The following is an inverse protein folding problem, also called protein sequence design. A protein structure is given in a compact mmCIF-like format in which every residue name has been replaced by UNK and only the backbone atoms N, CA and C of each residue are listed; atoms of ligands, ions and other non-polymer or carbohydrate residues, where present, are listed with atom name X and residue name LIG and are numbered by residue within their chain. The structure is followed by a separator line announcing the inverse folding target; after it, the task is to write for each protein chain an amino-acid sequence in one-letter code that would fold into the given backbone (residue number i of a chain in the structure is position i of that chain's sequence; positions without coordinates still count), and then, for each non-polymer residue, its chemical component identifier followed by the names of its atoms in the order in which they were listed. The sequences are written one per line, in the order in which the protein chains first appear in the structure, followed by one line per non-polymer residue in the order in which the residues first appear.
data_IF_926522622062
#
_entry.id   IF_926522622062
#
_cell.length_a   1.000
_cell.length_b   1.000
_cell.length_c   1.000
_cell.angle_alpha   90.00
_cell.angle_beta   90.00
_cell.angle_gamma   90.00
#
_symmetry.space_group_name_H-M   'P 1'
#
loop_
_entity.id
_entity.type
_entity.pdbx_description
1 polymer ?
#
# COMPACT_ATOMS: atom_id res chain seq x y z
N UNK A 1 -10.03 -7.67 26.57
CA UNK A 1 -8.72 -8.53 26.78
C UNK A 1 -8.01 -9.20 25.30
N UNK A 2 -7.16 -8.30 24.93
CA UNK A 2 -6.28 -8.93 24.00
C UNK A 2 -5.23 -9.63 24.33
N UNK A 3 -5.15 -10.37 25.38
CA UNK A 3 -4.55 -11.32 26.30
C UNK A 3 -3.81 -12.14 25.22
N UNK A 4 -2.37 -12.09 25.16
CA UNK A 4 -1.89 -13.45 24.22
C UNK A 4 -2.28 -13.41 22.91
N UNK A 5 -3.07 -12.87 22.39
CA UNK A 5 -3.59 -13.75 20.71
C UNK A 5 -2.85 -13.34 20.09
N UNK A 6 -2.25 -14.44 19.54
CA UNK A 6 -1.05 -14.90 18.23
C UNK A 6 -1.54 -14.08 17.00
N UNK A 7 -0.63 -13.40 16.59
CA UNK A 7 -1.07 -12.78 14.96
C UNK A 7 0.20 -12.66 14.01
N UNK A 8 0.43 -12.91 12.81
CA UNK A 8 1.56 -13.11 11.78
C UNK A 8 1.48 -12.09 10.98
N UNK A 9 2.57 -11.41 10.81
CA UNK A 9 2.30 -10.41 9.67
C UNK A 9 3.52 -10.36 8.83
N UNK A 10 2.90 -10.96 7.28
CA UNK A 10 4.03 -10.87 6.46
C UNK A 10 3.91 -9.73 5.46
N UNK A 11 5.43 -9.85 5.19
CA UNK A 11 5.54 -7.99 4.67
C UNK A 11 5.92 -7.10 5.63
N UNK A 12 6.99 -6.67 5.95
CA UNK A 12 7.38 -6.25 6.75
C UNK A 12 8.29 -4.67 6.28
N UNK A 13 7.76 -4.45 5.24
CA UNK A 13 8.68 -3.59 4.60
C UNK A 13 7.48 -2.09 4.94
N UNK A 14 7.60 -0.57 4.72
CA UNK A 14 7.36 0.47 5.21
C UNK A 14 5.87 0.16 5.87
N UNK A 15 4.61 -0.07 5.35
CA UNK A 15 3.41 -0.67 5.89
C UNK A 15 3.34 -1.45 6.94
N UNK A 16 3.86 -2.98 6.44
CA UNK A 16 3.76 -3.71 7.28
C UNK A 16 4.26 -3.81 8.94
N UNK A 17 5.56 -3.51 8.94
CA UNK A 17 6.14 -2.80 10.13
C UNK A 17 5.34 -1.98 10.82
N UNK A 18 5.23 -0.98 10.55
CA UNK A 18 4.14 0.21 10.95
C UNK A 18 2.55 -0.62 11.46
N UNK A 19 2.45 -1.65 10.56
CA UNK A 19 0.99 -2.53 11.41
C UNK A 19 1.55 -3.48 12.31
N UNK A 20 2.55 -4.23 12.41
CA UNK A 20 3.10 -4.64 13.37
C UNK A 20 3.71 -3.93 14.66
N UNK A 21 3.92 -2.95 14.27
CA UNK A 21 4.47 -2.42 15.93
C UNK A 21 3.15 -1.92 16.44
N UNK A 22 2.05 -1.59 15.98
CA UNK A 22 0.93 -1.05 16.30
C UNK A 22 0.18 -2.29 16.79
N UNK A 23 0.22 -3.48 16.54
CA UNK A 23 -0.18 -4.41 16.94
C UNK A 23 0.13 -5.09 18.19
N UNK A 24 1.52 -4.69 18.34
CA UNK A 24 2.31 -5.01 19.44
C UNK A 24 1.74 -3.97 20.67
N UNK A 25 1.78 -2.87 20.20
CA UNK A 25 1.39 -1.82 21.15
C UNK A 25 0.24 -1.72 21.70
N UNK A 26 -0.70 -2.87 21.14
CA UNK A 26 -1.85 -3.04 21.49
C UNK A 26 -2.02 -5.02 22.22
N UNK A 27 -1.22 -4.76 22.62
CA UNK A 27 -0.74 -6.05 22.85
C UNK A 27 -0.84 -7.81 22.96
N UNK A 28 -0.59 -7.33 21.22
CA UNK A 28 -1.01 -9.03 20.52
C UNK A 28 0.83 -9.60 20.75
N UNK A 29 0.89 -11.04 20.78
CA UNK A 29 1.99 -11.25 20.51
C UNK A 29 2.43 -11.42 18.69
N UNK A 30 2.57 -11.12 18.22
CA UNK A 30 2.98 -10.46 16.96
C UNK A 30 4.75 -11.13 16.09
N UNK A 31 3.93 -12.24 15.64
CA UNK A 31 5.28 -12.77 14.64
C UNK A 31 5.49 -11.93 13.30
N UNK A 32 6.66 -12.25 12.85
CA UNK A 32 6.82 -11.11 11.75
C UNK A 32 7.25 -12.22 10.69
N UNK A 33 7.39 -12.39 9.47
CA UNK A 33 8.34 -12.80 8.45
C UNK A 33 8.22 -11.76 6.91
N UNK A 34 9.70 -11.52 6.61
CA UNK A 34 9.84 -10.89 5.51
C UNK A 34 10.64 -11.87 4.58
N UNK A 35 10.88 -11.42 3.22
CA UNK A 35 12.30 -11.68 2.46
C UNK A 35 13.37 -11.04 2.57
N UNK A 36 13.12 -9.96 3.10
CA UNK A 36 14.43 -9.13 3.33
C UNK A 36 14.94 -9.71 4.73
N UNK A 37 16.20 -10.36 5.49
CA UNK A 37 16.46 -10.65 6.66
C UNK A 37 16.94 -9.47 7.48
N UNK A 38 16.73 -8.34 6.70
CA UNK A 38 17.41 -6.56 7.69
C UNK A 38 16.34 -6.37 8.04
N UNK A 39 14.83 -6.72 7.63
CA UNK A 39 13.49 -6.04 8.17
C UNK A 39 13.42 -7.03 9.25
N UNK A 40 13.64 -8.26 8.82
CA UNK A 40 13.36 -9.37 10.07
C UNK A 40 13.81 -8.90 11.32
N UNK A 41 15.55 -9.09 11.08
CA UNK A 41 16.16 -8.50 12.30
C UNK A 41 15.65 -7.09 13.29
N UNK A 42 15.52 -6.05 12.13
CA UNK A 42 14.87 -5.09 12.64
C UNK A 42 12.99 -4.97 13.43
N UNK A 43 12.59 -6.13 13.35
CA UNK A 43 11.62 -6.52 13.84
C UNK A 43 11.51 -7.41 14.84
N UNK A 44 12.50 -7.92 15.18
CA UNK A 44 13.13 -8.68 16.32
C UNK A 44 13.69 -7.86 17.43
N UNK A 45 14.66 -6.65 17.00
CA UNK A 45 15.34 -5.75 18.10
C UNK A 45 14.42 -4.82 18.32
N UNK A 46 13.35 -4.35 17.95
CA UNK A 46 12.15 -3.68 18.50
C UNK A 46 10.66 -4.42 18.50
N UNK A 47 10.80 -5.65 19.23
CA UNK A 47 10.25 -6.35 20.52
C UNK A 47 9.39 -7.05 19.84
N UNK A 48 9.23 -7.84 18.47
CA UNK A 48 8.45 -8.64 17.91
C UNK A 48 8.95 -10.16 18.25
N UNK A 49 8.19 -11.12 18.28
CA UNK A 49 8.57 -12.20 18.82
C UNK A 49 9.72 -12.75 18.05
N UNK A 50 10.26 -13.54 18.36
CA UNK A 50 11.52 -14.10 17.96
C UNK A 50 11.18 -16.06 18.26
N UNK A 51 10.72 -16.67 17.48
CA UNK A 51 10.42 -18.05 17.21
C UNK A 51 9.67 -18.39 16.23
N UNK A 52 9.61 -20.25 16.95
CA UNK A 52 9.11 -20.63 15.65
C UNK A 52 7.33 -20.23 15.06
N UNK A 53 6.48 -19.68 14.49
CA UNK A 53 5.43 -19.43 14.27
C UNK A 53 4.52 -20.55 14.64
N UNK A 54 3.58 -20.50 15.19
CA UNK A 54 2.66 -21.42 16.03
C UNK A 54 1.51 -21.03 15.03
N UNK A 55 1.35 -21.75 13.44
CA UNK A 55 0.33 -21.74 12.34
C UNK A 55 -0.83 -22.30 13.26
N UNK A 56 -1.23 -23.20 13.63
CA UNK A 56 -2.40 -23.71 14.66
C UNK A 56 -2.99 -22.93 15.53
N UNK A 57 -2.50 -22.04 15.50
CA UNK A 57 -2.70 -20.97 17.38
C UNK A 57 -3.25 -19.46 16.72
N UNK A 58 -3.02 -19.25 15.49
CA UNK A 58 -3.15 -18.10 14.67
C UNK A 58 -4.45 -17.86 15.13
N UNK A 59 -4.72 -16.73 15.25
CA UNK A 59 -6.17 -15.79 15.14
C UNK A 59 -6.06 -15.06 13.97
N UNK A 60 -5.23 -14.53 13.75
CA UNK A 60 -5.37 -13.83 12.23
C UNK A 60 -3.63 -13.96 11.43
N UNK A 61 -3.80 -13.93 10.21
CA UNK A 61 -2.70 -13.63 9.43
C UNK A 61 -2.82 -12.44 8.15
N UNK A 62 -1.85 -11.47 8.38
CA UNK A 62 -2.15 -10.36 8.01
C UNK A 62 -0.96 -10.31 7.21
N UNK A 63 -1.19 -9.85 5.54
CA UNK A 63 -0.35 -10.10 4.39
C UNK A 63 -0.22 -8.77 3.98
N UNK A 64 0.51 -8.13 4.04
CA UNK A 64 1.38 -6.54 3.43
C UNK A 64 2.40 -6.56 2.89
N UNK A 65 2.22 -7.00 1.74
CA UNK A 65 3.56 -7.91 0.54
C UNK A 65 3.00 -6.85 -1.13
N UNK A 66 3.60 -7.00 -2.01
CA UNK A 66 3.71 -6.33 -3.11
C UNK A 66 3.05 -6.35 -4.09
N UNK A 67 2.48 -7.43 -4.36
CA UNK A 67 1.57 -8.07 -5.56
C UNK A 67 0.68 -9.04 -5.13
N UNK A 68 -0.23 -9.82 -6.16
CA UNK A 68 -1.17 -10.65 -6.10
C UNK A 68 -0.67 -12.19 -6.28
N UNK A 69 0.79 -12.02 -7.04
CA UNK A 69 1.57 -13.51 -6.97
C UNK A 69 2.23 -13.59 -5.77
N UNK A 70 2.78 -12.87 -5.12
CA UNK A 70 3.37 -13.13 -3.57
C UNK A 70 2.09 -13.40 -2.37
N UNK A 71 0.96 -12.78 -2.78
CA UNK A 71 0.21 -13.16 -1.43
C UNK A 71 -0.30 -14.36 -2.04
N UNK A 72 -0.88 -14.95 -3.40
CA UNK A 72 -1.01 -16.52 -3.67
C UNK A 72 0.06 -17.10 -3.14
N UNK A 73 1.15 -16.89 -3.60
CA UNK A 73 2.46 -17.94 -2.78
C UNK A 73 2.41 -18.02 -1.64
N UNK A 74 2.18 -16.91 -1.09
CA UNK A 74 1.90 -16.86 0.36
C UNK A 74 1.10 -17.92 1.31
N UNK A 75 -0.14 -18.23 0.80
CA UNK A 75 -1.17 -18.63 1.10
C UNK A 75 -1.56 -19.85 0.61
N UNK A 76 -1.09 -20.10 -0.85
CA UNK A 76 -1.44 -21.61 -1.78
C UNK A 76 -0.58 -21.77 -2.24
N UNK A 77 1.14 -21.27 -2.57
CA UNK A 77 2.04 -21.78 -2.52
C UNK A 77 2.15 -23.11 -2.33
N UNK A 78 3.38 -23.70 -2.68
CA UNK A 78 4.23 -25.26 -2.28
C UNK A 78 4.24 -25.22 -0.75
N UNK A 79 5.24 -24.06 -0.42
CA UNK A 79 5.31 -23.73 0.97
C UNK A 79 3.70 -22.90 1.83
N UNK A 80 3.15 -22.93 1.10
CA UNK A 80 1.70 -21.91 1.46
C UNK A 80 1.19 -22.24 2.65
N UNK A 81 0.64 -21.20 3.84
CA UNK A 81 0.66 -21.48 5.11
C UNK A 81 -1.00 -22.03 5.38
N UNK A 82 -2.06 -21.74 4.07
CA UNK A 82 -3.32 -22.13 4.21
C UNK A 82 -3.27 -23.77 4.73
N UNK A 83 -2.84 -24.74 4.52
CA UNK A 83 -2.63 -26.06 5.28
C UNK A 83 -2.13 -26.08 7.01
N UNK A 84 -1.41 -25.29 7.38
CA UNK A 84 -0.65 -24.81 8.80
C UNK A 84 -1.96 -24.31 9.52
N UNK A 85 -2.70 -23.73 8.98
CA UNK A 85 -4.24 -22.76 9.81
C UNK A 85 -4.83 -23.71 10.44
N UNK A 86 -5.38 -23.51 11.38
CA UNK A 86 -6.87 -23.81 12.30
C UNK A 86 -8.32 -22.53 11.53
N UNK A 87 -8.86 -23.50 11.00
CA UNK A 87 -10.56 -23.60 10.97
C UNK A 87 -10.91 -21.79 11.38
N UNK A 88 -11.52 -21.10 10.56
CA UNK A 88 -11.88 -19.51 10.86
C UNK A 88 -10.47 -18.78 11.23
N UNK A 89 -9.08 -18.85 11.38
CA UNK A 89 -7.99 -17.72 11.18
C UNK A 89 -8.48 -16.77 10.01
N UNK A 90 -8.27 -15.40 10.33
CA UNK A 90 -8.45 -14.48 9.80
C UNK A 90 -6.90 -14.48 8.67
N UNK A 91 -7.38 -14.63 7.27
CA UNK A 91 -6.50 -14.25 6.57
C UNK A 91 -6.86 -12.62 6.04
N UNK A 92 -6.24 -11.45 6.64
CA UNK A 92 -6.43 -10.00 6.28
C UNK A 92 -5.16 -9.66 4.83
N UNK A 93 -5.86 -9.71 3.81
CA UNK A 93 -5.12 -9.08 2.86
C UNK A 93 -5.04 -7.52 2.77
N UNK A 94 -3.54 -6.86 2.75
CA UNK A 94 -3.43 -5.23 3.27
C UNK A 94 -2.97 -4.95 1.30
N UNK A 95 -2.47 -6.35 0.98
CA UNK A 95 -2.27 -5.86 -0.61
C UNK A 95 -2.80 -4.90 -1.71
N UNK A 96 -2.61 -4.26 -2.13
CA UNK A 96 -3.30 -3.35 -3.17
C UNK A 96 -3.10 -4.88 -4.20
N UNK A 97 -4.88 -5.25 -4.65
CA UNK A 97 -4.50 -6.15 -6.02
C UNK A 97 -6.32 -6.18 -6.60
N UNK A 98 -6.30 -6.84 -7.83
CA UNK A 98 -7.66 -6.77 -8.27
C UNK A 98 -8.96 -7.20 -7.36
N UNK A 99 -9.82 -6.56 -7.87
CA UNK A 99 -10.92 -7.38 -7.11
C UNK A 99 -11.45 -8.57 -7.65
N UNK A 100 -11.15 -9.40 -8.81
CA UNK A 100 -11.17 -10.57 -9.05
C UNK A 100 -10.09 -11.65 -8.27
N UNK A 101 -8.89 -11.24 -8.46
CA UNK A 101 -8.22 -11.90 -7.31
C UNK A 101 -8.31 -11.90 -5.96
N UNK A 102 -8.78 -11.07 -5.50
CA UNK A 102 -9.83 -10.83 -4.08
C UNK A 102 -10.92 -11.72 -4.02
N UNK A 103 -11.68 -11.91 -5.07
CA UNK A 103 -12.55 -12.91 -4.75
C UNK A 103 -12.20 -14.59 -4.74
N UNK A 104 -11.23 -14.74 -5.83
CA UNK A 104 -11.01 -15.93 -5.99
C UNK A 104 -9.89 -16.36 -4.66
N UNK A 105 -9.46 -14.99 -3.99
CA UNK A 105 -8.50 -15.97 -2.58
C UNK A 105 -9.60 -16.29 -2.06
N UNK A 106 -10.91 -15.30 -1.44
CA UNK A 106 -11.91 -15.53 -0.61
C UNK A 106 -12.16 -16.79 -0.85
N UNK A 107 -12.54 -17.33 -2.18
CA UNK A 107 -13.43 -18.69 -2.32
C UNK A 107 -12.36 -19.75 -2.25
N UNK A 108 -10.97 -19.68 -2.37
CA UNK A 108 -10.17 -20.71 -2.06
C UNK A 108 -9.78 -20.76 -0.64
N UNK A 109 -9.67 -19.47 0.23
CA UNK A 109 -9.73 -19.78 1.68
C UNK A 109 -11.06 -20.29 2.26
N UNK A 110 -12.02 -20.07 1.72
CA UNK A 110 -13.77 -20.66 2.43
C UNK A 110 -13.23 -22.23 1.91
N UNK A 111 -12.84 -22.59 0.74
CA UNK A 111 -12.54 -24.43 0.86
C UNK A 111 -11.46 -24.44 1.75
N UNK A 112 -11.16 -24.11 2.19
CA UNK A 112 -10.17 -24.43 3.34
C UNK A 112 -10.54 -24.19 4.83
N UNK A 113 -11.39 -23.71 5.13
CA UNK A 113 -12.43 -23.41 6.21
C UNK A 113 -11.65 -21.97 6.91
N UNK A 114 -11.12 -20.93 5.81
CA UNK A 114 -10.40 -20.10 7.03
C UNK A 114 -10.99 -18.76 5.88
N UNK A 115 -11.03 -17.69 6.76
CA UNK A 115 -11.72 -16.30 6.83
C UNK A 115 -11.21 -15.58 5.97
N UNK A 116 -11.57 -14.61 4.58
CA UNK A 116 -10.88 -14.01 4.29
C UNK A 116 -11.37 -12.20 4.19
N UNK A 117 -10.67 -11.23 4.16
CA UNK A 117 -11.00 -9.94 4.97
C UNK A 117 -10.11 -9.13 3.47
N UNK A 118 -10.44 -8.34 2.48
CA UNK A 118 -10.43 -7.95 1.31
C UNK A 118 -9.76 -6.65 2.28
N UNK A 119 -8.85 -6.29 2.91
CA UNK A 119 -8.31 -5.11 3.17
C UNK A 119 -7.66 -3.68 2.83
N UNK A 120 -7.52 -3.64 2.13
CA UNK A 120 -6.97 -2.53 1.03
C UNK A 120 -6.23 -1.31 1.99
N UNK A 121 -5.23 -0.54 2.04
CA UNK A 121 -4.76 0.55 3.16
C UNK A 121 -4.24 1.66 2.52
N UNK A 122 -4.23 2.82 3.32
CA UNK A 122 -4.42 3.66 3.02
C UNK A 122 -3.41 5.12 4.03
N UNK A 123 -2.40 5.77 3.70
CA UNK A 123 -2.02 6.76 5.06
C UNK A 123 -0.09 6.92 5.20
N UNK A 124 0.50 5.96 4.05
CA UNK A 124 2.00 5.85 3.62
C UNK A 124 2.60 5.67 5.71
N UNK A 125 3.92 5.12 5.53
CA UNK A 125 4.81 4.51 6.59
C UNK A 125 4.45 5.11 7.57
N UNK A 126 4.05 6.83 7.71
CA UNK A 126 4.05 7.46 9.17
C UNK A 126 2.53 6.81 9.60
N UNK A 127 1.55 7.13 9.26
CA UNK A 127 0.33 6.54 9.59
C UNK A 127 0.37 5.52 10.13
N UNK A 128 0.47 4.10 9.76
CA UNK A 128 0.95 3.45 10.18
C UNK A 128 2.04 2.77 10.69
N UNK A 129 2.85 3.41 11.25
CA UNK A 129 3.72 3.40 12.57
C UNK A 129 2.92 4.01 14.03
N UNK A 130 1.85 4.84 13.14
CA UNK A 130 1.17 5.55 14.08
C UNK A 130 -0.34 4.98 14.92
N UNK A 131 -0.61 3.50 13.72
CA UNK A 131 -2.19 3.47 14.25
C UNK A 131 -3.41 4.17 13.62
N UNK A 132 -2.81 4.93 12.49
CA UNK A 132 -3.88 5.96 11.99
C UNK A 132 -4.17 5.76 10.55
N UNK A 133 -4.08 4.83 10.05
CA UNK A 133 -4.40 3.97 8.60
C UNK A 133 -5.58 4.36 8.54
N UNK A 134 -6.06 4.58 7.21
CA UNK A 134 -7.34 4.10 6.39
C UNK A 134 -7.36 3.13 5.37
N UNK A 135 -8.47 2.25 6.19
CA UNK A 135 -8.88 1.10 5.17
C UNK A 135 -9.58 0.60 4.85
N UNK A 136 -9.91 -0.22 3.54
CA UNK A 136 -11.10 0.11 2.43
C UNK A 136 -11.67 -1.63 2.88
N UNK A 137 -12.57 -1.78 3.77
CA UNK A 137 -12.29 -3.37 3.81
C UNK A 137 -13.73 -3.86 2.73
N UNK A 138 -13.75 -5.52 2.79
CA UNK A 138 -14.79 -5.87 2.08
C UNK A 138 -14.84 -7.46 2.46
N UNK A 139 -15.81 -7.98 2.87
CA UNK A 139 -15.78 -9.81 3.11
C UNK A 139 -16.50 -10.07 4.38
N UNK A 140 -16.97 -11.51 4.51
CA UNK A 140 -17.93 -11.65 5.59
C UNK A 140 -18.27 -11.26 6.44
N UNK A 141 -19.80 -11.21 6.96
CA UNK A 141 -19.99 -10.59 8.36
C UNK A 141 -19.18 -10.83 9.61
N UNK A 142 -18.71 -12.79 9.78
CA UNK A 142 -17.79 -13.20 10.29
C UNK A 142 -16.11 -12.84 10.41
N UNK A 143 -16.22 -12.82 8.92
CA UNK A 143 -14.38 -12.03 8.87
C UNK A 143 -14.65 -10.60 9.42
N UNK A 144 -15.20 -9.96 9.05
CA UNK A 144 -15.43 -8.08 9.58
C UNK A 144 -15.71 -8.30 11.27
N UNK A 145 -16.16 -9.19 11.65
CA UNK A 145 -16.39 -9.13 13.07
C UNK A 145 -14.64 -9.54 13.87
N UNK A 146 -14.41 -10.52 13.13
CA UNK A 146 -13.02 -11.33 13.70
C UNK A 146 -12.40 -9.89 13.34
N UNK A 147 -12.22 -9.37 12.30
CA UNK A 147 -10.78 -8.23 12.17
C UNK A 147 -11.20 -7.00 12.99
N UNK A 148 -12.16 -6.92 13.56
CA UNK A 148 -12.68 -5.29 14.26
C UNK A 148 -11.36 -5.01 15.66
N UNK A 149 -11.03 -5.67 16.21
CA UNK A 149 -9.90 -5.52 17.34
C UNK A 149 -8.75 -5.36 16.27
N UNK A 150 -8.52 -5.96 15.26
CA UNK A 150 -7.00 -5.30 15.04
C UNK A 150 -7.47 -4.27 13.99
N UNK A 151 -7.86 -4.29 13.33
CA UNK A 151 -8.46 -2.90 12.30
C UNK A 151 -8.43 -1.74 13.75
N UNK A 152 -8.80 -1.71 14.90
CA UNK A 152 -9.19 -0.69 16.08
C UNK A 152 -7.73 -0.62 16.31
N UNK A 153 -6.80 -1.27 16.35
CA UNK A 153 -5.66 -1.33 16.72
C UNK A 153 -4.63 -0.45 15.59
N UNK A 154 -4.92 -0.84 14.88
CA UNK A 154 -3.65 0.20 13.02
C UNK A 154 -4.61 0.88 12.22
N UNK A 155 -5.97 1.15 12.88
CA UNK A 155 -6.59 2.51 11.82
C UNK A 155 -6.79 3.47 12.93
N UNK A 156 -7.29 4.83 12.19
CA UNK A 156 -7.48 5.90 12.22
C UNK A 156 -9.32 5.71 11.85
N UNK A 157 -9.72 5.08 10.53
CA UNK A 157 -10.85 5.47 9.70
C UNK A 157 -10.42 3.78 8.91
N UNK A 158 -12.08 3.08 9.05
CA UNK A 158 -12.64 1.84 8.70
C UNK A 158 -13.68 2.03 7.52
N UNK A 159 -13.85 1.80 6.40
CA UNK A 159 -14.78 2.36 5.25
C UNK A 159 -14.99 0.89 4.74
N UNK A 160 -16.32 0.64 5.27
CA UNK A 160 -16.45 -0.64 4.71
C UNK A 160 -17.73 -0.80 3.67
N UNK A 161 -17.20 -1.71 2.77
CA UNK A 161 -17.99 -1.74 1.47
C UNK A 161 -18.43 -3.40 1.15
N UNK A 162 -19.02 -3.35 2.45
CA UNK A 162 -20.14 -4.64 2.25
C UNK A 162 -19.40 -5.85 2.52
N UNK A 163 -20.81 -6.76 2.40
CA UNK A 163 -19.88 -8.22 2.88
C UNK A 163 -19.53 -9.08 1.37
N UNK A 164 -19.48 -8.42 0.17
CA UNK A 164 -19.20 -9.69 -0.96
C UNK A 164 -17.43 -8.68 -1.29
N UNK A 165 -16.70 -9.50 -0.93
CA UNK A 165 -14.89 -9.32 -1.59
C UNK A 165 -14.85 -8.57 -2.72
N UNK A 166 -14.15 -7.90 -2.53
CA UNK A 166 -13.55 -7.29 -3.83
C UNK A 166 -13.59 -5.87 -3.95
N UNK A 167 -15.07 -5.35 -3.19
CA UNK A 167 -15.43 -4.13 -3.42
C UNK A 167 -14.12 -2.83 -2.28
N UNK A 168 -13.52 -3.59 -1.96
CA UNK A 168 -12.49 -2.46 -0.86
C UNK A 168 -11.35 -2.70 -1.96
N UNK A 169 -10.97 -3.70 -2.46
CA UNK A 169 -9.87 -3.62 -3.71
C UNK A 169 -10.32 -2.65 -4.55
N UNK A 170 -11.69 -2.77 -4.98
CA UNK A 170 -12.32 -1.63 -6.38
C UNK A 170 -12.53 -0.41 -5.82
N UNK A 171 -12.57 -0.06 -4.80
CA UNK A 171 -12.14 1.50 -3.91
C UNK A 171 -11.00 2.01 -4.02
N UNK A 172 -9.83 1.05 -3.43
CA UNK A 172 -8.33 0.76 -3.41
C UNK A 172 -7.97 1.21 -5.35
N UNK A 173 -8.44 0.93 -5.91
CA UNK A 173 -8.14 0.92 -7.41
C UNK A 173 -8.32 2.12 -7.59
N UNK A 174 -9.68 2.80 -7.67
CA UNK A 174 -10.25 4.51 -7.74
C UNK A 174 -9.16 5.43 -6.76
N UNK A 175 -8.79 4.85 -5.48
CA UNK A 175 -7.77 5.51 -4.99
C UNK A 175 -6.24 5.50 -5.60
N UNK A 176 -5.75 4.71 -6.12
CA UNK A 176 -4.75 4.14 -7.06
C UNK A 176 -4.83 5.18 -8.19
N UNK A 177 -6.21 5.15 -9.21
CA UNK A 177 -6.22 6.37 -10.31
C UNK A 177 -5.78 7.45 -9.94
N UNK A 178 -6.61 8.01 -8.54
CA UNK A 178 -6.09 9.63 -8.43
C UNK A 178 -5.00 9.64 -7.39
N UNK A 179 -4.66 8.66 -7.17
CA UNK A 179 -3.01 9.47 -6.39
C UNK A 179 -2.23 9.44 -7.44
N UNK A 180 -1.93 8.40 -8.27
CA UNK A 180 -1.10 8.07 -9.56
C UNK A 180 -1.20 9.11 -10.43
N UNK A 181 -2.30 10.14 -10.63
CA UNK A 181 -2.62 10.96 -11.86
C UNK A 181 -2.08 12.42 -10.96
N UNK A 182 -2.97 12.42 -9.67
CA UNK A 182 -2.17 13.87 -8.56
C UNK A 182 -0.20 13.67 -8.95
N UNK A 183 0.08 12.49 -8.14
CA UNK A 183 1.92 12.57 -8.51
C UNK A 183 2.11 13.09 -9.57
N UNK A 184 1.82 12.57 -10.92
CA UNK A 184 2.17 12.87 -12.28
C UNK A 184 1.48 14.58 -12.25
N UNK A 185 0.71 14.86 -12.38
CA UNK A 185 -0.23 16.18 -12.05
C UNK A 185 1.24 17.29 -11.37
N UNK A 186 1.41 17.10 -10.37
CA UNK A 186 2.64 17.83 -9.52
C UNK A 186 3.68 17.81 -10.14
N UNK A 187 3.89 16.65 -10.00
CA UNK A 187 5.66 16.69 -11.06
C UNK A 187 5.59 17.53 -12.01
N UNK A 188 4.49 17.53 -13.21
CA UNK A 188 4.38 18.22 -14.09
C UNK A 188 4.53 19.81 -13.75
N UNK A 189 3.21 20.14 -12.91
CA UNK A 189 3.06 21.64 -12.48
C UNK A 189 4.39 22.23 -11.75
N UNK A 190 4.96 21.61 -11.06
CA UNK A 190 6.25 21.56 -10.20
C UNK A 190 7.20 22.25 -11.12
N UNK A 191 7.75 21.42 -12.32
CA UNK A 191 8.63 21.18 -13.24
C UNK A 191 8.03 22.50 -14.61
N UNK A 192 7.03 22.93 -14.55
CA UNK A 192 6.45 23.88 -15.78
C UNK A 192 6.87 24.98 -14.58
N UNK A 193 6.38 25.13 -13.72
CA UNK A 193 6.37 26.23 -12.73
C UNK A 193 7.53 26.52 -12.84
N UNK A 194 8.45 26.19 -12.80
CA UNK A 194 10.34 26.53 -12.98
C UNK A 194 10.44 26.68 -13.77
N UNK A 195 10.02 26.21 -15.12
CA UNK A 195 10.65 27.19 -16.29
C UNK A 195 9.73 28.16 -16.62
N UNK A 196 9.09 28.71 -15.75
CA UNK A 196 8.71 30.37 -15.68
C UNK A 196 8.87 31.31 -14.52
N UNK A 197 10.21 30.76 -14.14
CA UNK A 197 11.05 31.56 -13.40
C UNK A 197 10.43 31.46 -11.58
N UNK A 198 9.45 30.39 -11.04
CA UNK A 198 8.92 30.26 -9.88
C UNK A 198 9.56 29.09 -9.22
N UNK A 199 9.93 29.76 -8.13
CA UNK A 199 10.72 29.08 -7.07
C UNK A 199 9.95 28.09 -6.30
N UNK A 200 10.43 26.94 -6.45
CA UNK A 200 9.52 25.70 -6.09
C UNK A 200 9.12 25.71 -4.51
N UNK A 201 9.56 26.28 -3.34
CA UNK A 201 8.94 26.44 -2.49
C UNK A 201 7.81 27.65 -1.98
N UNK A 202 7.99 28.31 -3.24
CA UNK A 202 7.02 29.86 -3.66
C UNK A 202 6.02 28.89 -4.32
N UNK A 203 6.35 28.09 -4.99
CA UNK A 203 5.26 27.13 -5.52
C UNK A 203 4.19 26.49 -4.50
N UNK A 204 4.84 25.88 -3.91
CA UNK A 204 4.06 24.61 -3.32
C UNK A 204 3.58 25.75 -1.89
N UNK A 205 4.40 26.53 -1.07
CA UNK A 205 2.82 27.17 -0.33
C UNK A 205 1.92 28.13 -1.27
N UNK A 206 2.04 28.63 -2.19
CA UNK A 206 0.75 29.19 -2.99
C UNK A 206 -0.32 27.89 -3.33
N UNK A 207 0.39 26.53 -4.05
CA UNK A 207 -0.42 25.87 -4.46
C UNK A 207 -1.22 24.99 -2.95
N UNK A 208 -0.71 25.12 -2.52
CA UNK A 208 -1.47 24.41 -0.70
C UNK A 208 -2.79 25.48 -0.58
N UNK A 209 -3.09 26.34 -0.51
CA UNK A 209 -3.91 27.17 -0.69
C UNK A 209 -4.53 27.73 -1.66
N UNK A 210 -4.26 27.04 -2.59
CA UNK A 210 -5.38 27.09 -4.40
C UNK A 210 -5.91 25.79 -4.80
N UNK A 211 -7.18 25.95 -5.70
CA UNK A 211 -8.14 24.67 -6.15
C UNK A 211 -7.11 24.29 -6.41
N UNK A 212 -5.61 24.00 -6.79
CA UNK A 212 -4.65 23.47 -7.87
C UNK A 212 -4.63 22.44 -6.84
N UNK A 213 -4.50 22.35 -5.61
CA UNK A 213 -3.81 21.19 -5.10
C UNK A 213 -4.35 20.20 -4.86
N UNK A 214 -3.19 19.06 -3.89
CA UNK A 214 -4.27 17.66 -3.68
C UNK A 214 -3.56 17.18 -2.55
N UNK A 215 -3.76 16.15 -1.80
CA UNK A 215 -2.87 15.69 -0.86
C UNK A 215 -1.80 15.18 -1.16
N UNK A 216 -1.70 14.13 -2.35
CA UNK A 216 -0.53 13.86 -3.05
C UNK A 216 0.41 15.13 -2.86
N UNK A 217 0.26 16.73 -3.75
CA UNK A 217 0.68 17.54 -4.00
C UNK A 217 1.90 17.84 -3.03
N UNK A 218 1.03 18.47 -1.71
CA UNK A 218 1.44 18.65 -0.49
C UNK A 218 2.39 17.60 0.46
N UNK A 219 2.22 16.49 0.25
CA UNK A 219 3.01 15.45 0.36
C UNK A 219 4.25 14.89 -0.02
N UNK A 220 4.31 15.17 -1.46
CA UNK A 220 5.44 14.83 -2.68
C UNK A 220 6.21 15.91 -2.92
N UNK A 221 5.56 16.94 -3.03
CA UNK A 221 6.37 18.24 -3.57
C UNK A 221 7.73 18.15 -2.47
N UNK A 222 7.41 18.56 -1.45
CA UNK A 222 8.63 18.80 -0.20
C UNK A 222 9.79 17.46 -0.81
N UNK A 223 10.02 16.27 -1.23
CA UNK A 223 10.56 15.34 -1.88
C UNK A 223 11.54 16.66 -2.61
N UNK A 224 10.30 16.85 -3.85
CA UNK A 224 11.70 17.68 -4.42
C UNK A 224 12.20 18.76 -4.10
N UNK A 225 11.59 19.39 -3.50
CA UNK A 225 12.25 20.91 -2.82
C UNK A 225 13.52 20.70 -1.81
N UNK A 226 13.47 19.11 -1.47
CA UNK A 226 14.41 19.11 -0.26
C UNK A 226 15.44 18.06 -1.26
N UNK A 227 15.40 17.87 -2.44
CA UNK A 227 16.42 16.70 -3.37
C UNK A 227 16.39 15.34 -2.30
N UNK A 228 15.24 14.83 -1.66
CA UNK A 228 15.02 13.61 -1.04
C UNK A 228 14.12 12.67 -1.58
N UNK A 229 14.74 11.96 -2.22
CA UNK A 229 14.00 10.63 -2.94
C UNK A 229 14.25 9.46 -2.52
N UNK A 230 14.95 9.42 -1.23
CA UNK A 230 14.69 8.46 -0.24
C UNK A 230 13.01 7.84 -0.14
N UNK A 231 13.18 6.11 -0.65
CA UNK A 231 11.64 5.70 -0.66
C UNK A 231 10.64 5.59 0.19
N UNK A 232 9.59 6.45 0.31
CA UNK A 232 8.71 6.52 0.84
C UNK A 232 7.53 5.60 0.43
N UNK A 233 7.34 5.66 -0.76
CA UNK A 233 6.85 4.80 -1.74
C UNK A 233 7.56 4.73 -3.51
N UNK A 234 8.06 3.94 -3.59
CA UNK A 234 8.67 3.81 -4.85
C UNK A 234 8.17 3.46 -6.22
N UNK A 235 8.61 4.31 -7.41
CA UNK A 235 8.12 4.19 -8.51
C UNK A 235 7.83 3.34 -9.32
N UNK A 236 8.17 1.86 -8.62
CA UNK A 236 8.19 0.81 -9.09
C UNK A 236 6.32 0.20 -8.78
N UNK A 237 6.26 1.06 -7.97
CA UNK A 237 4.82 0.87 -7.32
C UNK A 237 3.74 1.34 -8.56
N UNK A 238 4.05 1.92 -8.97
CA UNK A 238 2.62 2.78 -9.73
C UNK A 238 2.99 2.09 -11.03
N UNK A 239 3.26 1.48 -11.86
CA UNK A 239 3.44 0.31 -12.92
C UNK A 239 2.65 -0.59 -12.62
N UNK A 240 2.61 -1.08 -11.46
CA UNK A 240 1.68 -2.17 -11.11
C UNK A 240 0.45 -1.53 -11.12
N UNK A 241 0.38 -0.47 -9.86
CA UNK A 241 -1.15 -0.07 -9.16
C UNK A 241 -2.03 0.72 -10.13
N UNK A 242 -1.49 1.67 -10.99
CA UNK A 242 -2.04 1.48 -12.51
C UNK A 242 -2.19 0.91 -13.31
N UNK A 243 -1.42 -0.30 -13.55
CA UNK A 243 -1.75 -1.45 -14.47
C UNK A 243 -2.87 -2.13 -13.92
N UNK A 244 -3.18 -2.69 -12.47
CA UNK A 244 -4.52 -2.98 -12.28
C UNK A 244 -5.69 -2.08 -12.29
N UNK A 245 -5.60 -0.72 -12.38
CA UNK A 245 -6.53 0.31 -12.71
C UNK A 245 -6.85 -0.42 -13.99
N UNK A 246 -5.99 -0.04 -15.17
CA UNK A 246 -6.18 0.05 -16.92
C UNK A 246 -6.53 -1.26 -16.91
N UNK A 247 -6.55 -2.53 -16.25
CA UNK A 247 -7.22 -3.52 -16.49
C UNK A 247 -8.38 -3.94 -16.23
N UNK A 248 -8.89 -2.97 -14.92
CA UNK A 248 -10.41 -3.18 -14.60
C UNK A 248 -10.60 -2.09 -15.59
N UNK A 249 -10.76 -1.17 -15.85
CA UNK A 249 -11.15 -0.28 -16.61
C UNK A 249 -11.76 -1.01 -18.02
N UNK A 250 -10.27 -1.40 -18.55
CA UNK A 250 -10.52 -2.07 -19.83
C UNK A 250 -11.60 -3.52 -20.37
N UNK A 251 -11.51 -4.39 -18.61
CA UNK A 251 -12.88 -5.53 -18.32
C UNK A 251 -14.06 -4.35 -18.22
N UNK A 252 -13.88 -3.56 -17.97
CA UNK A 252 -15.43 -2.90 -17.65
C UNK A 252 -15.72 -1.78 -19.14
N UNK A 253 -14.79 -1.55 -20.42
CA UNK A 253 -15.05 -0.78 -21.31
C UNK A 253 -15.01 0.70 -21.03
N UNK A 254 -13.77 0.97 -19.58
CA UNK A 254 -13.65 2.41 -19.27
C UNK A 254 -12.66 2.66 -19.97
N UNK A 255 -12.76 4.10 -20.52
CA UNK A 255 -11.93 4.91 -21.06
C UNK A 255 -11.03 5.70 -19.91
N UNK A 256 -9.74 5.60 -19.29
CA UNK A 256 -9.06 5.90 -18.58
C UNK A 256 -7.45 6.69 -18.80
N UNK A 257 -7.66 8.10 -19.52
CA UNK A 257 -6.40 8.28 -20.68
C UNK A 257 -5.59 9.15 -19.55
N UNK A 258 -6.06 9.45 -18.66
CA UNK A 258 -5.56 10.62 -17.39
C UNK A 258 -4.58 9.33 -16.55
N UNK A 259 -5.22 7.78 -16.71
CA UNK A 259 -3.99 7.13 -15.66
C UNK A 259 -3.17 6.59 -16.72
N UNK A 260 -3.49 6.08 -17.93
CA UNK A 260 -2.62 5.75 -18.95
C UNK A 260 -1.34 6.82 -18.87
N UNK A 261 -1.76 7.86 -19.35
CA UNK A 261 -0.50 8.77 -19.30
C UNK A 261 -0.07 9.03 -18.18
N UNK A 262 -0.30 9.40 -17.02
CA UNK A 262 0.14 9.03 -15.71
C UNK A 262 1.11 7.90 -15.67
N UNK A 263 1.00 6.82 -16.02
CA UNK A 263 1.80 5.52 -16.20
C UNK A 263 3.06 5.50 -16.66
N UNK A 264 2.48 5.73 -18.20
CA UNK A 264 3.55 6.24 -18.72
C UNK A 264 4.92 7.15 -17.96
N UNK A 265 4.93 7.94 -17.59
CA UNK A 265 5.55 8.79 -16.59
C UNK A 265 6.08 7.70 -15.85
N UNK A 266 5.33 6.91 -14.95
CA UNK A 266 6.42 6.10 -14.24
C UNK A 266 7.21 5.06 -14.98
N UNK A 267 6.63 4.58 -16.07
CA UNK A 267 7.16 3.44 -16.66
C UNK A 267 8.59 4.16 -17.58
N UNK A 268 8.45 4.88 -17.90
CA UNK A 268 9.87 6.31 -18.37
C UNK A 268 11.06 6.19 -17.41
N UNK A 269 10.32 6.76 -15.67
CA UNK A 269 11.40 7.14 -14.68
C UNK A 269 11.78 5.73 -14.30
N UNK A 270 11.27 4.57 -14.53
CA UNK A 270 11.31 3.11 -13.66
C UNK A 270 12.51 3.02 -14.98
N UNK A 271 12.48 2.89 -16.67
CA UNK A 271 13.11 2.54 -17.76
C UNK A 271 14.50 3.04 -17.67
N UNK A 272 14.54 4.48 -17.04
CA UNK A 272 16.06 4.70 -17.07
C UNK A 272 16.79 4.96 -15.63
N UNK A 273 16.18 3.70 -14.69
CA UNK A 273 16.66 3.24 -13.33
C UNK A 273 16.48 3.54 -11.90
N UNK A 274 15.15 4.85 -12.22
CA UNK A 274 14.59 5.34 -10.91
C UNK A 274 13.60 4.59 -10.28
N UNK A 275 13.62 3.51 -10.55
CA UNK A 275 12.40 2.55 -10.21
C UNK A 275 12.41 2.19 -8.31
N UNK A 276 13.35 2.36 -7.75
CA UNK A 276 13.91 2.13 -6.26
C UNK A 276 13.65 3.77 -5.68
N UNK A 277 13.93 4.76 -6.85
CA UNK A 277 13.42 6.28 -5.66
C UNK A 277 11.92 6.67 -5.12
N UNK A 278 11.82 7.30 -4.71
CA UNK A 278 10.32 7.95 -4.01
C UNK A 278 9.74 8.31 -5.11
N UNK A 279 8.32 8.24 -5.01
CA UNK A 279 7.78 8.48 -6.22
C UNK A 279 7.58 9.91 -6.96
N UNK A 280 8.29 10.77 -5.92
CA UNK A 280 8.45 11.87 -6.04
C UNK A 280 9.17 12.14 -7.38
N UNK A 281 10.06 11.40 -7.54
CA UNK A 281 11.02 11.19 -8.52
C UNK A 281 10.52 11.44 -9.85
N UNK A 282 9.59 10.92 -10.38
CA UNK A 282 9.08 11.01 -11.55
C UNK A 282 8.73 12.42 -12.36
N UNK A 283 9.35 13.26 -11.28
CA UNK A 283 9.53 14.83 -11.39
C UNK A 283 10.73 15.60 -12.63
N UNK A 284 11.60 14.09 -12.40
CA UNK A 284 13.39 14.12 -12.98
C UNK A 284 12.53 13.46 -14.44
N UNK A 285 11.62 13.31 -14.78
CA UNK A 285 11.58 12.65 -16.11
C UNK A 285 10.94 14.10 -16.73
N UNK A 286 10.48 14.94 -15.92
CA UNK A 286 9.27 16.19 -16.72
C UNK A 286 10.72 17.24 -16.72
N UNK A 287 11.64 17.28 -15.92
CA UNK A 287 12.71 18.01 -16.09
C UNK A 287 13.74 18.13 -16.93
N UNK A 288 13.98 16.68 -17.24
CA UNK A 288 15.23 16.29 -18.47
C UNK A 288 14.51 16.57 -19.51
N UNK A 289 13.01 16.37 -19.78
CA UNK A 289 12.33 16.52 -21.00
C UNK A 289 11.94 17.94 -21.40
N UNK A 290 12.14 18.83 -20.04
CA UNK A 290 12.26 20.25 -20.41
C UNK A 290 13.84 21.25 -20.34
N UNK A 291 14.85 20.47 -20.25
CA UNK A 291 16.06 20.94 -20.43
C UNK A 291 16.68 21.36 -18.76
N UNK A 292 15.81 21.40 -17.84
CA UNK A 292 15.95 21.98 -16.41
C UNK A 292 16.62 21.24 -15.67
N UNK A 293 17.36 21.61 -14.28
CA UNK A 293 18.17 20.43 -13.30
C UNK A 293 17.08 21.17 -12.03
N UNK A 294 16.84 19.89 -11.64
CA UNK A 294 15.76 19.72 -10.19
C UNK A 294 16.82 20.68 -8.78
N UNK A 295 18.11 20.30 -9.04
CA UNK A 295 18.88 20.60 -7.86
C UNK A 295 19.19 21.50 -7.51
N UNK A 296 18.71 22.67 -8.26
CA UNK A 296 19.43 24.69 -8.41
C UNK A 296 18.29 25.31 -7.54
N UNK A 297 17.17 24.70 -6.88
CA UNK A 297 16.59 26.02 -6.64
C UNK A 297 16.31 26.08 -4.99
#
# INVERSE_FOLDING_TARGET
MTENKNILVIGLGSMGYGISKSLMRAGYKVYGQDKNPDQQKKFFQDGGFEGKVPYDQLEAVVIVVLNEKQTNEIIFGEEGISNKLKNNTLIMVCTTVSPDFAKDMDNKCAKKGLLYLDAPISGGSKKSLEGKLSYMISGSQKALQKAKPLLDSTSEKVFKFGQSVGAGSAMKAVNQMLAGIHISAMAEAITFGITQGIDPKKFLEVISECAGTSWMLENRAPHIINDDYSPKSSINIWPKDLGIVLDIAKKSNFSAPLTATAMQQFLAAAGIGLGHEDDAAVAKIYARNAGIELTKY
#
